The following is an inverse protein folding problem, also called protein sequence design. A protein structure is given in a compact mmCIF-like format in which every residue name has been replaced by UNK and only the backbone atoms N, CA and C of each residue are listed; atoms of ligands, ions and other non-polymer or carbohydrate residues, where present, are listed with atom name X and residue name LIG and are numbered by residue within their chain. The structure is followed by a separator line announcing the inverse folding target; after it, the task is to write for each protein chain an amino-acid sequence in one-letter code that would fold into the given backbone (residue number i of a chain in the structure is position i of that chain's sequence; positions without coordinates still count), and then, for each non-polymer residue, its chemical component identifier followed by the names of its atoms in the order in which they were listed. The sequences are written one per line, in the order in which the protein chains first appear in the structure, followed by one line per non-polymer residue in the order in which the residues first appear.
data_IF_166581620405
#
_entry.id   IF_166581620405
#
_cell.length_a   1.000
_cell.length_b   1.000
_cell.length_c   1.000
_cell.angle_alpha   90.00
_cell.angle_beta   90.00
_cell.angle_gamma   90.00
#
_symmetry.space_group_name_H-M   'P 1'
#
loop_
_entity.id
_entity.type
_entity.pdbx_description
1 polymer ?
#
# COMPACT_ATOMS: atom_id res chain seq x y z
N UNK A 1 34.80 -11.41 12.48
CA UNK A 1 33.71 -11.76 12.55
C UNK A 1 32.11 -10.90 11.91
N UNK A 2 31.94 -11.77 12.13
CA UNK A 2 30.16 -10.50 10.60
C UNK A 2 29.05 -10.29 11.85
N UNK A 3 28.79 -9.16 11.35
CA UNK A 3 27.10 -8.80 12.05
C UNK A 3 26.33 -8.58 10.85
N UNK A 4 24.98 -9.39 10.69
CA UNK A 4 23.69 -8.31 10.31
C UNK A 4 23.19 -7.82 10.92
N UNK A 5 22.59 -6.77 10.32
CA UNK A 5 21.70 -5.62 10.65
C UNK A 5 20.74 -5.10 10.09
N UNK A 6 19.63 -5.28 10.43
CA UNK A 6 18.01 -5.00 10.46
C UNK A 6 18.10 -3.64 10.71
N UNK A 7 18.48 -2.46 10.00
CA UNK A 7 18.24 -0.97 10.62
C UNK A 7 16.91 -0.35 10.23
N UNK A 8 15.85 -1.40 10.39
CA UNK A 8 14.22 -0.56 10.32
C UNK A 8 15.01 0.78 10.18
N UNK A 9 15.09 1.10 8.56
CA UNK A 9 14.53 2.72 7.73
C UNK A 9 13.70 2.80 7.76
N UNK A 10 13.04 3.79 7.75
CA UNK A 10 11.63 3.96 7.39
C UNK A 10 11.56 4.49 6.45
N UNK A 11 10.53 3.99 5.80
CA UNK A 11 9.68 4.79 4.25
C UNK A 11 8.59 5.91 4.60
N UNK A 12 8.72 7.06 3.65
CA UNK A 12 7.60 7.99 3.75
C UNK A 12 6.34 7.43 3.06
N UNK A 13 5.18 7.04 3.60
CA UNK A 13 4.17 6.31 3.48
C UNK A 13 3.01 7.71 3.33
N UNK A 14 2.96 8.38 4.07
CA UNK A 14 2.20 9.50 4.34
C UNK A 14 2.40 11.41 3.68
N UNK A 15 1.86 12.44 3.44
CA UNK A 15 2.05 13.17 3.29
C UNK A 15 3.06 13.81 4.62
N UNK A 16 2.39 13.42 5.83
CA UNK A 16 2.58 14.03 7.03
C UNK A 16 3.92 13.63 7.71
N UNK A 17 4.38 12.54 6.93
CA UNK A 17 5.56 11.55 7.03
C UNK A 17 7.39 12.47 6.96
N UNK A 18 7.89 13.00 7.67
CA UNK A 18 9.08 13.42 7.64
C UNK A 18 10.29 12.40 8.15
N UNK A 19 10.92 12.39 7.02
CA UNK A 19 12.24 11.22 7.31
C UNK A 19 13.68 12.55 6.31
N UNK A 20 14.48 12.56 7.89
CA UNK A 20 15.13 13.22 7.51
C UNK A 20 16.69 12.21 7.61
N UNK A 21 17.43 12.00 6.10
CA UNK A 21 18.28 10.98 5.35
C UNK A 21 19.47 11.33 6.22
N UNK A 22 19.83 12.53 6.22
CA UNK A 22 21.14 12.85 6.64
C UNK A 22 21.26 12.45 8.04
N UNK A 23 20.26 12.98 9.08
CA UNK A 23 20.33 12.31 10.38
C UNK A 23 20.30 11.13 10.57
N UNK A 24 19.50 10.46 10.16
CA UNK A 24 19.55 9.22 9.89
C UNK A 24 20.74 7.70 9.53
N UNK A 25 21.57 8.61 8.72
CA UNK A 25 23.02 8.21 8.22
C UNK A 25 23.46 8.36 8.88
N UNK A 26 23.85 9.83 9.41
CA UNK A 26 24.72 10.26 9.80
C UNK A 26 24.90 9.84 11.34
N UNK A 27 23.97 9.58 11.95
CA UNK A 27 23.95 8.82 14.19
C UNK A 27 23.77 7.32 13.45
N UNK A 28 23.40 6.67 12.32
CA UNK A 28 24.24 4.98 12.14
C UNK A 28 25.37 4.86 12.01
N UNK A 29 26.35 6.22 11.17
CA UNK A 29 27.84 6.15 10.82
C UNK A 29 28.38 6.16 12.74
N UNK A 30 27.82 6.89 13.22
CA UNK A 30 27.91 7.38 14.42
C UNK A 30 28.43 6.27 15.24
N UNK A 31 27.34 5.80 15.33
CA UNK A 31 27.18 4.31 16.12
C UNK A 31 28.09 3.43 15.53
N UNK A 32 28.48 3.34 14.28
CA UNK A 32 29.37 2.06 13.65
C UNK A 32 30.75 2.71 14.31
N UNK A 33 31.13 4.31 14.07
CA UNK A 33 32.41 4.55 14.63
C UNK A 33 32.43 4.30 16.32
N UNK A 34 31.49 4.35 16.89
CA UNK A 34 31.85 4.03 18.45
C UNK A 34 31.70 3.01 18.93
N UNK A 35 31.52 1.80 18.16
CA UNK A 35 32.02 0.45 18.31
C UNK A 35 33.46 0.15 18.41
N UNK A 36 33.68 -0.98 19.55
CA UNK A 36 35.12 -0.74 19.94
C UNK A 36 35.62 -2.18 18.76
N UNK A 37 34.56 -2.90 18.37
CA UNK A 37 34.97 -4.53 17.39
C UNK A 37 34.45 -3.52 16.55
N UNK A 38 35.23 -4.19 14.98
CA UNK A 38 35.05 -3.59 13.82
C UNK A 38 34.57 -4.79 12.77
N UNK A 39 33.44 -5.62 13.27
CA UNK A 39 32.77 -6.35 12.65
C UNK A 39 33.14 -6.17 10.84
N UNK A 40 33.14 -7.21 9.68
CA UNK A 40 32.25 -6.93 8.48
C UNK A 40 30.67 -6.33 8.57
N UNK A 41 29.85 -5.42 8.34
CA UNK A 41 28.70 -5.83 8.53
C UNK A 41 27.66 -5.82 7.63
N UNK A 42 26.80 -6.38 7.47
CA UNK A 42 25.56 -6.19 6.82
C UNK A 42 24.37 -5.78 6.64
N UNK A 43 23.80 -5.00 5.72
CA UNK A 43 22.92 -4.48 6.41
C UNK A 43 21.65 -5.10 5.70
N UNK A 44 20.45 -5.25 6.49
CA UNK A 44 19.46 -5.66 5.68
C UNK A 44 18.28 -4.43 5.89
N UNK A 45 17.78 -4.47 4.53
CA UNK A 45 17.10 -2.26 4.30
C UNK A 45 16.03 -3.19 2.78
N UNK A 46 14.90 -3.59 3.41
CA UNK A 46 13.79 -3.97 3.15
C UNK A 46 13.27 -2.68 2.58
N UNK A 47 11.69 -2.19 3.38
CA UNK A 47 10.94 -1.21 3.30
C UNK A 47 11.52 0.26 3.09
N UNK A 48 12.59 1.05 3.43
CA UNK A 48 13.23 2.37 3.04
C UNK A 48 13.29 1.97 1.47
N UNK A 49 14.19 1.03 1.28
CA UNK A 49 14.05 0.97 -0.61
C UNK A 49 12.89 0.73 -1.73
N UNK A 50 12.25 -0.49 -0.90
CA UNK A 50 11.09 -1.28 -1.81
C UNK A 50 9.70 -0.03 -1.81
N UNK A 51 9.95 0.15 -0.64
CA UNK A 51 8.44 1.09 -0.54
C UNK A 51 7.86 1.94 -2.24
N UNK A 52 8.63 2.56 -2.05
CA UNK A 52 8.60 3.61 -3.81
C UNK A 52 8.43 2.93 -4.68
N UNK A 53 9.15 1.77 -4.72
CA UNK A 53 8.98 1.03 -6.14
C UNK A 53 7.76 0.49 -7.02
N UNK A 54 6.57 0.57 -5.31
CA UNK A 54 4.83 -0.01 -5.58
C UNK A 54 4.33 0.83 -6.23
N UNK A 55 3.03 1.11 -6.88
CA UNK A 55 2.05 1.29 -6.81
C UNK A 55 0.58 0.11 -7.22
N UNK A 56 -0.04 0.95 -6.57
CA UNK A 56 -1.63 0.47 -6.35
C UNK A 56 -2.67 1.00 -7.34
N UNK A 57 -3.33 0.31 -8.17
CA UNK A 57 -4.57 0.89 -9.07
C UNK A 57 -5.03 0.56 -9.09
N UNK A 58 -6.55 1.02 -8.62
CA UNK A 58 -7.84 0.57 -8.02
C UNK A 58 -9.51 1.41 -9.21
N UNK A 59 -10.11 0.86 -9.20
CA UNK A 59 -11.31 1.77 -9.63
C UNK A 59 -12.25 2.32 -9.26
N UNK A 60 -12.66 3.72 -9.01
CA UNK A 60 -13.66 3.90 -8.41
C UNK A 60 -15.11 3.08 -9.60
N UNK A 61 -15.75 2.59 -8.16
CA UNK A 61 -17.27 1.63 -8.45
C UNK A 61 -18.66 2.31 -8.13
N UNK A 62 -17.95 3.38 -7.61
CA UNK A 62 -19.54 4.19 -6.68
C UNK A 62 -18.97 5.39 -5.97
N UNK A 63 -20.17 6.25 -6.06
CA UNK A 63 -19.93 7.24 -5.57
C UNK A 63 -21.26 7.84 -4.61
N UNK A 64 -20.94 8.38 -3.51
CA UNK A 64 -22.52 8.99 -2.87
C UNK A 64 -22.01 10.01 -1.73
N UNK A 65 -22.95 10.90 -1.65
CA UNK A 65 -22.73 11.77 -0.62
C UNK A 65 -23.64 11.64 0.77
N UNK A 66 -23.17 11.40 1.71
CA UNK A 66 -24.30 10.43 2.86
C UNK A 66 -23.74 11.78 4.19
N UNK A 67 -24.86 12.35 5.32
CA UNK A 67 -24.76 13.68 6.06
C UNK A 67 -23.27 14.85 5.85
N UNK A 68 -23.09 15.09 4.44
CA UNK A 68 -22.73 16.00 4.11
C UNK A 68 -21.05 15.60 3.85
N UNK A 69 -21.05 14.15 3.65
CA UNK A 69 -19.51 14.18 3.73
C UNK A 69 -19.66 12.73 2.08
N UNK A 70 -18.32 13.42 1.63
CA UNK A 70 -17.98 12.80 0.20
C UNK A 70 -17.81 11.20 0.29
N UNK A 71 -18.09 10.18 -0.68
CA UNK A 71 -17.37 8.59 -0.57
C UNK A 71 -17.30 8.40 -1.70
N UNK A 72 -16.34 7.60 -2.28
CA UNK A 72 -15.82 6.98 -2.78
C UNK A 72 -15.44 5.38 -2.57
N UNK A 73 -16.15 4.63 -3.24
CA UNK A 73 -16.22 2.97 -3.71
C UNK A 73 -15.43 3.05 -4.44
N UNK A 74 -14.15 1.64 -3.96
CA UNK A 74 -13.21 1.42 -4.81
C UNK A 74 -13.49 -0.16 -5.16
N UNK A 75 -13.23 -0.80 -6.05
CA UNK A 75 -13.09 -2.14 -6.50
C UNK A 75 -12.01 -3.17 -5.39
N UNK A 76 -11.16 -2.56 -4.77
CA UNK A 76 -10.35 -2.72 -3.85
C UNK A 76 -10.45 -2.51 -2.58
N UNK A 77 -9.77 -2.62 -1.89
CA UNK A 77 -9.31 -2.18 -0.36
C UNK A 77 -8.72 -2.36 0.71
N UNK A 78 -8.60 -3.04 1.51
CA UNK A 78 -7.72 -3.27 2.64
C UNK A 78 -7.34 -5.24 2.78
N UNK A 79 -7.90 -5.22 1.67
CA UNK A 79 -7.62 -6.61 1.20
C UNK A 79 -6.50 -6.81 0.16
N UNK A 80 -6.41 -5.73 -0.58
CA UNK A 80 -5.47 -5.23 -1.23
C UNK A 80 -3.95 -5.41 -1.12
N UNK A 81 -4.37 -4.13 -0.27
CA UNK A 81 -3.19 -2.81 0.16
C UNK A 81 -3.50 -2.49 1.97
N UNK A 82 -2.30 -2.52 2.61
CA UNK A 82 -2.06 -1.81 4.03
C UNK A 82 -0.94 -1.14 4.33
N UNK A 83 -1.27 0.27 4.07
CA UNK A 83 0.03 1.03 4.64
C UNK A 83 0.61 0.83 6.23
N UNK A 84 2.07 0.20 6.59
CA UNK A 84 2.41 0.65 7.96
C UNK A 84 2.14 1.65 8.71
N UNK A 85 1.58 1.33 10.14
CA UNK A 85 1.36 2.62 10.68
C UNK A 85 0.29 3.69 10.14
N UNK A 86 -0.38 3.32 9.47
CA UNK A 86 -2.12 3.48 8.89
C UNK A 86 -2.98 2.94 10.15
N UNK A 87 -3.73 3.60 10.79
CA UNK A 87 -5.12 3.72 11.74
C UNK A 87 -6.25 4.09 11.42
N UNK A 88 -7.15 3.53 10.54
CA UNK A 88 -8.83 3.82 10.67
C UNK A 88 -8.13 5.58 9.58
N UNK A 89 -7.30 5.60 8.52
CA UNK A 89 -6.75 6.52 7.90
C UNK A 89 -7.24 7.76 8.60
N UNK A 90 -6.35 7.93 9.20
CA UNK A 90 -6.07 9.13 10.16
C UNK A 90 -4.63 9.65 9.17
N UNK A 91 -4.10 9.23 8.70
CA UNK A 91 -2.94 9.67 7.81
C UNK A 91 -2.92 9.78 6.29
N UNK A 92 -2.82 10.75 5.70
CA UNK A 92 -2.74 10.99 4.01
C UNK A 92 -2.41 10.30 3.29
N UNK A 93 -2.13 8.74 2.65
CA UNK A 93 -1.26 8.65 1.90
C UNK A 93 -1.05 9.34 0.72
N UNK A 94 0.31 9.09 -0.13
CA UNK A 94 0.36 9.68 -1.13
C UNK A 94 -0.67 8.54 -2.53
N UNK A 95 -1.31 9.35 -3.35
CA UNK A 95 -1.97 9.25 -4.11
C UNK A 95 -2.35 10.23 -5.39
N UNK A 96 -3.22 9.92 -6.71
CA UNK A 96 -3.49 10.51 -7.64
C UNK A 96 -4.04 9.48 -8.14
N UNK A 97 -4.99 10.68 -9.49
CA UNK A 97 -6.18 10.08 -10.10
C UNK A 97 -5.61 10.05 -11.68
N UNK A 98 -5.74 9.04 -12.20
CA UNK A 98 -5.04 8.72 -13.75
C UNK A 98 -5.85 9.80 -14.24
N UNK A 99 -4.40 10.05 -14.97
CA UNK A 99 -5.21 11.22 -16.58
C UNK A 99 -5.64 12.55 -16.49
N UNK A 100 -5.76 12.87 -14.35
CA UNK A 100 -5.97 13.69 -13.60
C UNK A 100 -5.35 14.34 -13.18
N UNK A 101 -3.86 14.42 -12.85
CA UNK A 101 -2.79 14.66 -12.13
C UNK A 101 -2.64 16.00 -12.10
N UNK A 102 -2.57 16.81 -12.93
CA UNK A 102 -2.68 18.68 -13.02
C UNK A 102 -3.96 19.05 -13.03
N UNK A 103 -5.15 18.52 -12.58
CA UNK A 103 -6.07 19.13 -12.22
C UNK A 103 -6.46 19.91 -10.99
N UNK A 104 -7.32 21.02 -11.23
CA UNK A 104 -7.31 21.30 -9.53
C UNK A 104 -8.66 20.48 -8.52
N UNK A 105 -8.26 20.28 -8.02
CA UNK A 105 -8.73 19.37 -6.83
C UNK A 105 -10.12 20.50 -6.03
N UNK A 106 -11.12 20.31 -6.34
CA UNK A 106 -12.90 20.52 -6.25
C UNK A 106 -13.23 20.03 -4.93
N UNK A 107 -13.37 19.18 -4.53
CA UNK A 107 -13.77 18.36 -3.34
C UNK A 107 -13.15 17.58 -2.85
N UNK A 108 -13.51 17.26 -1.43
CA UNK A 108 -13.36 16.53 -0.53
C UNK A 108 -13.53 15.07 -0.34
N UNK A 109 -13.06 14.19 -0.64
CA UNK A 109 -13.31 12.43 -0.34
C UNK A 109 -13.03 11.44 0.43
N UNK A 110 -14.31 10.77 0.76
CA UNK A 110 -13.42 9.61 1.87
C UNK A 110 -13.21 8.72 0.94
N UNK A 111 -12.06 7.60 0.38
CA UNK A 111 -12.41 6.37 0.02
C UNK A 111 -12.13 5.21 1.02
N UNK A 112 -13.26 4.75 0.67
CA UNK A 112 -13.96 3.19 1.11
C UNK A 112 -13.35 2.22 0.28
N UNK A 113 -13.12 0.83 0.84
CA UNK A 113 -12.51 -0.30 0.19
C UNK A 113 -14.38 -0.76 -0.33
N UNK A 114 -14.30 -2.21 -0.81
CA UNK A 114 -14.95 -2.99 -1.07
C UNK A 114 -15.44 -3.76 0.00
N UNK A 115 -14.76 -4.10 0.58
CA UNK A 115 -14.81 -4.83 1.79
C UNK A 115 -16.39 -4.60 2.80
N UNK A 116 -17.04 -5.43 3.29
CA UNK A 116 -18.25 -4.84 4.14
C UNK A 116 -17.56 -5.01 5.47
N UNK A 117 -16.46 -3.75 6.09
CA UNK A 117 -16.02 -3.58 7.28
C UNK A 117 -15.88 -2.12 7.49
N UNK A 118 -15.96 -1.83 8.47
CA UNK A 118 -16.26 -0.12 8.89
C UNK A 118 -14.30 0.31 8.79
N UNK A 119 -13.98 -0.70 8.74
CA UNK A 119 -12.61 -0.23 8.79
C UNK A 119 -11.83 -0.62 7.35
N UNK A 120 -12.57 -0.42 6.43
CA UNK A 120 -11.88 -0.78 5.33
C UNK A 120 -12.08 0.86 4.45
N UNK A 121 -11.75 2.29 4.91
CA UNK A 121 -11.11 3.00 4.49
C UNK A 121 -9.91 3.15 4.33
N UNK A 122 -9.16 3.48 2.95
CA UNK A 122 -8.05 3.72 2.72
C UNK A 122 -7.68 5.10 3.07
N UNK A 123 -8.64 6.01 2.87
CA UNK A 123 -7.93 7.31 3.01
C UNK A 123 -9.34 8.49 3.42
N UNK A 124 -9.02 9.46 4.08
CA UNK A 124 -10.30 10.53 4.71
C UNK A 124 -9.97 11.75 4.31
N UNK A 125 -10.94 12.18 3.55
CA UNK A 125 -11.05 14.07 3.25
C UNK A 125 -9.49 14.35 2.53
N UNK A 126 -9.48 13.24 1.59
CA UNK A 126 -8.30 13.53 0.74
C UNK A 126 -9.33 14.73 -0.69
N UNK A 127 -8.30 15.49 -0.80
CA UNK A 127 -9.14 16.45 -1.87
C UNK A 127 -8.51 16.02 -2.94
N UNK A 128 -9.54 15.97 -3.72
CA UNK A 128 -9.31 15.20 -5.57
C UNK A 128 -10.06 16.55 -6.84
N UNK A 129 -9.50 15.95 -8.11
CA UNK A 129 -10.02 17.13 -8.60
C UNK A 129 -12.27 16.33 -9.02
N UNK A 130 -12.09 16.68 -9.96
CA UNK A 130 -13.85 16.23 -10.44
C UNK A 130 -13.41 14.76 -10.63
N UNK A 131 -14.48 14.11 -10.05
CA UNK A 131 -14.46 12.57 -9.90
C UNK A 131 -15.61 11.83 -10.98
N UNK A 132 -15.31 10.80 -11.41
CA UNK A 132 -16.51 10.52 -12.26
C UNK A 132 -16.24 8.29 -11.74
N UNK A 133 -17.38 7.79 -12.13
CA UNK A 133 -17.74 6.25 -12.00
C UNK A 133 -16.67 6.01 -13.38
N UNK A 134 -15.29 4.95 -13.02
CA UNK A 134 -14.55 4.36 -14.26
C UNK A 134 -13.03 4.78 -13.33
N UNK A 135 -13.25 6.16 -12.65
CA UNK A 135 -11.81 6.63 -12.97
C UNK A 135 -11.09 5.82 -11.90
N UNK A 136 -9.73 5.98 -12.23
CA UNK A 136 -8.60 4.83 -11.64
C UNK A 136 -7.76 5.88 -10.73
N UNK A 137 -7.64 5.33 -9.48
CA UNK A 137 -6.67 5.95 -8.36
C UNK A 137 -5.69 5.55 -8.29
N UNK A 138 -4.66 5.82 -8.57
CA UNK A 138 -3.20 5.75 -8.20
C UNK A 138 -2.51 5.81 -6.59
N UNK A 139 -2.70 4.36 -6.07
CA UNK A 139 -1.73 4.65 -4.86
C UNK A 139 -0.47 4.57 -4.63
N UNK A 140 0.56 5.52 -4.27
CA UNK A 140 2.03 5.60 -4.54
C UNK A 140 2.89 4.86 -2.96
N UNK A 141 3.76 4.36 -2.96
CA UNK A 141 4.73 3.66 -2.40
C UNK A 141 4.21 2.43 -1.74
N UNK A 142 3.25 1.85 -2.54
CA UNK A 142 3.07 0.32 -1.78
C UNK A 142 3.88 -0.91 -2.37
N UNK A 143 5.06 -0.62 -2.14
CA UNK A 143 5.40 -1.77 -2.74
C UNK A 143 6.28 -2.13 -1.50
N UNK A 144 6.90 -2.42 -1.15
CA UNK A 144 7.38 -3.59 0.56
C UNK A 144 6.52 -3.73 0.89
N UNK A 145 5.86 -4.93 1.52
CA UNK A 145 4.71 -5.31 2.40
C UNK A 145 3.45 -4.82 2.64
N UNK A 146 3.06 -3.62 1.53
CA UNK A 146 1.78 -3.74 1.86
C UNK A 146 0.83 -4.07 1.09
N UNK A 147 1.45 -4.63 0.36
CA UNK A 147 0.36 -6.05 -0.37
C UNK A 147 0.10 -7.51 0.54
N UNK A 148 1.25 -7.64 1.42
CA UNK A 148 1.11 -8.91 2.01
C UNK A 148 0.88 -8.61 3.79
N UNK A 149 0.55 -7.24 4.19
CA UNK A 149 -0.22 -6.72 4.94
C UNK A 149 -1.49 -6.85 5.25
N UNK A 150 -2.50 -7.05 3.80
CA UNK A 150 -3.67 -7.26 3.91
C UNK A 150 -4.43 -7.94 4.08
N UNK A 151 -5.64 -8.54 4.37
CA UNK A 151 -6.68 -8.82 4.69
C UNK A 151 -7.19 -9.80 4.02
N UNK A 152 -6.31 -10.71 2.94
CA UNK A 152 -6.31 -10.57 1.45
C UNK A 152 -7.33 -11.86 1.47
N UNK A 153 -8.08 -12.83 2.46
CA UNK A 153 -9.02 -13.89 2.41
C UNK A 153 -10.27 -13.36 3.35
N UNK A 154 -10.52 -12.07 3.62
CA UNK A 154 -11.58 -11.90 4.15
C UNK A 154 -12.70 -11.83 2.86
N UNK A 155 -13.73 -11.84 3.06
CA UNK A 155 -14.79 -12.04 2.08
C UNK A 155 -14.49 -12.97 0.93
N UNK A 156 -13.83 -13.70 0.61
CA UNK A 156 -12.91 -14.34 -0.49
C UNK A 156 -12.77 -13.65 -1.61
N UNK A 157 -12.30 -12.24 -1.57
CA UNK A 157 -11.72 -11.03 -2.54
C UNK A 157 -10.80 -11.33 -3.37
N UNK A 158 -10.88 -11.38 -4.93
CA UNK A 158 -9.59 -11.79 -5.38
C UNK A 158 -8.21 -11.15 -5.24
N UNK A 159 -7.06 -12.00 -5.14
CA UNK A 159 -6.26 -10.78 -4.93
C UNK A 159 -5.46 -10.51 -6.47
N UNK A 160 -5.09 -8.91 -6.61
CA UNK A 160 -4.94 -8.10 -7.72
C UNK A 160 -3.58 -8.95 -8.50
N UNK A 161 -3.94 -8.50 -9.66
CA UNK A 161 -2.86 -8.84 -10.60
C UNK A 161 -1.30 -8.30 -10.32
N UNK A 162 -0.11 -8.45 -10.86
CA UNK A 162 1.00 -8.12 -10.35
C UNK A 162 2.12 -7.87 -11.74
N UNK A 163 2.32 -6.44 -12.02
CA UNK A 163 2.96 -5.98 -13.40
C UNK A 163 4.20 -5.77 -12.65
N UNK A 164 5.63 -6.02 -13.45
CA UNK A 164 6.11 -4.88 -13.25
C UNK A 164 6.87 -4.48 -14.84
N UNK A 165 6.68 -3.15 -14.12
CA UNK A 165 7.23 -1.98 -15.35
C UNK A 165 8.67 -2.09 -15.78
N UNK A 166 9.09 -2.20 -17.25
CA UNK A 166 10.38 -2.63 -17.45
C UNK A 166 10.54 -0.93 -18.38
N UNK A 167 12.47 -1.13 -18.20
CA UNK A 167 12.85 -0.10 -18.67
C UNK A 167 12.37 0.68 -20.05
N UNK A 168 12.02 -0.35 -20.84
CA UNK A 168 11.79 0.12 -21.78
C UNK A 168 10.44 0.44 -21.95
N UNK A 169 9.70 0.44 -20.95
CA UNK A 169 8.27 1.40 -20.51
C UNK A 169 7.27 0.02 -20.80
N UNK A 170 7.62 -1.09 -21.06
CA UNK A 170 6.74 -2.07 -21.28
C UNK A 170 6.47 -2.89 -20.23
N UNK A 171 5.16 -3.20 -20.03
CA UNK A 171 4.47 -4.20 -18.65
C UNK A 171 4.81 -6.07 -18.55
N UNK A 172 5.38 -6.27 -17.64
CA UNK A 172 5.04 -7.59 -17.97
C UNK A 172 4.51 -8.22 -16.68
N UNK A 173 3.74 -9.03 -16.88
CA UNK A 173 2.34 -9.34 -15.82
C UNK A 173 3.32 -10.94 -15.35
N UNK A 174 3.64 -10.73 -13.89
CA UNK A 174 4.17 -11.80 -12.67
C UNK A 174 3.47 -12.35 -12.13
N UNK A 175 2.40 -12.31 -11.56
CA UNK A 175 1.27 -12.51 -11.28
C UNK A 175 -0.57 -12.37 -11.66
N UNK A 176 -0.95 -13.19 -12.02
CA UNK A 176 -2.90 -13.20 -12.40
C UNK A 176 -3.00 -12.75 -11.39
N UNK A 177 -4.31 -12.29 -11.41
CA UNK A 177 -5.34 -12.14 -10.18
C UNK A 177 -5.94 -13.38 -9.55
N UNK A 178 -6.36 -13.71 -8.32
CA UNK A 178 -6.18 -15.02 -7.54
C UNK A 178 -6.93 -14.93 -6.70
N UNK A 179 -8.34 -15.81 -6.94
CA UNK A 179 -9.56 -16.53 -6.35
C UNK A 179 -9.00 -16.88 -5.19
N UNK A 180 -9.76 -15.86 -4.05
CA UNK A 180 -9.09 -17.04 -2.58
C UNK A 180 -10.24 -17.56 -2.20
N UNK A 181 -11.91 -17.49 -2.87
CA UNK A 181 -12.82 -18.41 -2.00
C UNK A 181 -11.90 -19.54 -2.30
N UNK A 182 -11.27 -20.53 -2.98
CA UNK A 182 -10.69 -21.39 -2.85
C UNK A 182 -9.45 -21.93 -1.63
N UNK A 183 -9.24 -20.94 -1.04
CA UNK A 183 -8.82 -21.34 0.18
C UNK A 183 -9.67 -21.46 1.42
N UNK A 184 -10.90 -20.74 1.43
CA UNK A 184 -12.10 -20.61 2.22
C UNK A 184 -13.00 -21.45 2.29
N UNK A 185 -12.90 -22.36 0.95
CA UNK A 185 -13.58 -23.43 1.07
C UNK A 185 -13.61 -24.55 1.93
N UNK A 186 -14.23 -25.46 2.18
CA UNK A 186 -14.29 -26.58 3.23
C UNK A 186 -13.18 -27.82 1.85
N UNK A 187 -12.42 -28.76 2.75
CA UNK A 187 -12.04 -29.47 1.78
C UNK A 187 -12.60 -30.75 2.54
N UNK A 188 -13.53 -31.41 2.26
CA UNK A 188 -13.93 -32.30 2.85
C UNK A 188 -13.17 -33.94 2.35
N UNK A 189 -12.16 -34.25 3.23
CA UNK A 189 -12.09 -36.24 2.48
C UNK A 189 -12.79 -36.80 3.45
N UNK A 190 -13.74 -37.53 2.15
CA UNK A 190 -14.34 -38.59 2.68
C UNK A 190 -13.41 -39.54 3.29
N UNK A 191 -14.74 -40.21 4.44
CA UNK A 191 -13.85 -40.86 5.28
C UNK A 191 -13.64 -41.82 4.54
N UNK A 192 -12.64 -42.48 4.54
CA UNK A 192 -12.69 -43.88 4.25
C UNK A 192 -13.24 -44.68 5.39
N UNK A 193 -14.18 -45.76 5.51
CA UNK A 193 -14.61 -47.01 6.08
C UNK A 193 -13.91 -47.92 5.94
#
# INVERSE_FOLDING_TARGET
EELEYGTGFPAAYFKEDTINEDELIGGFAQLLNEMTSKPKITLELGRSIAAICGKYYTHIVDKKCNKGENYLLVDGGMNHIVYYGQHMAMKQPYLSVCGKETEPCTESWNICGSLCSMNDIIAKQISLPDIEIGDVICFENTGAYCMTEGISLFLSRDIPSVYIKKEDGTYLCVRDSFETFNLNKPNYRKETN
#
